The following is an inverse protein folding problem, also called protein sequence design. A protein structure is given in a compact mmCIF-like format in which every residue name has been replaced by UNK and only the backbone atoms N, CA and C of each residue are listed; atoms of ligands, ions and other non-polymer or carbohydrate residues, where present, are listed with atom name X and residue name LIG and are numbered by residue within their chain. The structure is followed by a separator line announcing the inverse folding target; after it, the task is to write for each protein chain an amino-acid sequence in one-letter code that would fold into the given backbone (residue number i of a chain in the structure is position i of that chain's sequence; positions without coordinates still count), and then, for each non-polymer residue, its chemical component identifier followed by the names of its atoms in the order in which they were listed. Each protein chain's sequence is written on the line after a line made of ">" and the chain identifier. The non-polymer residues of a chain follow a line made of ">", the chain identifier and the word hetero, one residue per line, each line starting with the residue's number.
data_IF_978421887063
#
_entry.id   IF_978421887063
#
_cell.length_a   1.000
_cell.length_b   1.000
_cell.length_c   1.000
_cell.angle_alpha   90.00
_cell.angle_beta   90.00
_cell.angle_gamma   90.00
#
_symmetry.space_group_name_H-M   'P 1'
#
loop_
_entity.id
_entity.type
_entity.pdbx_description
1 polymer ?
#
# COMPACT_ATOMS: atom_id res chain seq x y z
N UNK A 1 -65.00 66.82 6.32
CA UNK A 1 -64.30 65.39 7.06
C UNK A 1 -62.82 65.17 6.95
N UNK A 2 -62.08 65.53 7.41
CA UNK A 2 -60.78 65.91 7.07
C UNK A 2 -59.98 64.30 7.71
N UNK A 3 -59.30 63.34 7.16
CA UNK A 3 -58.34 62.73 7.59
C UNK A 3 -57.46 63.56 8.68
N UNK A 4 -57.21 63.00 9.90
CA UNK A 4 -55.43 63.51 10.54
C UNK A 4 -54.54 62.86 9.62
N UNK A 5 -53.77 63.43 8.85
CA UNK A 5 -52.26 63.06 8.65
C UNK A 5 -51.44 62.27 9.80
N UNK A 6 -51.25 61.16 9.46
CA UNK A 6 -49.80 60.45 10.08
C UNK A 6 -48.97 61.07 10.25
N UNK A 7 -48.19 60.84 11.40
CA UNK A 7 -47.02 61.87 11.23
C UNK A 7 -45.88 60.53 11.02
N UNK A 8 -45.29 60.98 9.60
CA UNK A 8 -44.02 60.38 9.89
C UNK A 8 -42.79 60.12 10.17
N UNK A 9 -42.65 58.80 10.59
CA UNK A 9 -41.78 58.16 11.40
C UNK A 9 -40.54 58.51 11.05
N UNK A 10 -39.62 58.54 12.53
CA UNK A 10 -38.13 59.51 12.05
C UNK A 10 -36.97 58.71 11.40
N UNK A 11 -36.68 59.52 10.86
CA UNK A 11 -34.73 59.39 10.29
C UNK A 11 -33.74 58.84 11.17
N UNK A 12 -33.76 57.23 11.25
CA UNK A 12 -32.43 56.62 11.22
C UNK A 12 -31.10 57.03 11.95
N UNK A 13 -30.83 57.45 12.79
CA UNK A 13 -29.73 57.84 13.03
C UNK A 13 -28.72 57.30 12.19
N UNK A 14 -27.06 58.20 11.80
CA UNK A 14 -26.36 57.94 10.90
C UNK A 14 -25.11 56.75 11.56
N UNK A 15 -25.75 56.09 12.16
CA UNK A 15 -25.05 55.11 12.76
C UNK A 15 -24.42 53.36 11.81
N UNK A 16 -23.76 53.17 11.76
CA UNK A 16 -23.47 51.60 10.96
C UNK A 16 -24.51 50.45 11.64
N UNK A 17 -25.07 50.14 10.47
CA UNK A 17 -26.01 48.82 10.82
C UNK A 17 -25.20 47.63 11.23
N UNK A 18 -25.86 46.64 12.03
CA UNK A 18 -24.77 45.73 12.70
C UNK A 18 -25.08 44.61 11.40
N UNK A 19 -25.63 44.69 10.68
CA UNK A 19 -25.05 43.13 9.68
C UNK A 19 -24.26 43.60 8.95
N UNK A 20 -23.90 44.76 8.54
CA UNK A 20 -22.71 45.47 7.90
C UNK A 20 -21.30 45.51 8.24
N UNK A 21 -20.58 44.22 7.73
CA UNK A 21 -19.04 44.27 8.18
C UNK A 21 -18.36 45.63 8.36
N UNK A 22 -17.67 46.00 9.10
CA UNK A 22 -16.97 47.34 9.62
C UNK A 22 -15.73 47.32 8.21
N UNK A 23 -15.63 46.50 7.49
CA UNK A 23 -14.63 46.79 5.52
C UNK A 23 -15.29 47.49 5.37
N UNK A 24 -16.91 47.37 5.03
CA UNK A 24 -17.47 48.14 3.91
C UNK A 24 -18.33 49.14 4.49
N UNK A 25 -18.10 49.78 5.94
CA UNK A 25 -18.05 51.24 6.51
C UNK A 25 -17.79 52.23 6.43
N UNK A 26 -17.58 53.27 5.86
CA UNK A 26 -17.13 54.88 6.09
C UNK A 26 -17.13 55.85 7.22
N UNK A 27 -16.39 55.18 8.35
CA UNK A 27 -16.83 56.31 9.47
C UNK A 27 -16.47 58.14 9.57
N UNK A 28 -15.82 58.08 8.47
CA UNK A 28 -15.98 59.38 7.96
C UNK A 28 -17.28 59.96 7.47
N UNK A 29 -17.50 59.69 6.45
CA UNK A 29 -18.41 59.67 5.43
C UNK A 29 -20.12 59.47 6.25
N UNK A 30 -20.11 58.42 7.22
CA UNK A 30 -20.90 57.80 7.73
C UNK A 30 -21.64 57.02 6.75
N UNK A 31 -21.47 55.95 6.28
CA UNK A 31 -22.04 56.17 5.08
C UNK A 31 -21.34 54.41 4.44
N UNK A 32 -21.97 53.52 3.34
CA UNK A 32 -21.79 52.23 3.38
C UNK A 32 -20.42 52.18 1.87
N UNK A 33 -19.62 51.64 2.01
CA UNK A 33 -18.36 51.93 0.99
C UNK A 33 -19.06 50.93 -0.37
N UNK A 34 -19.86 51.49 -1.11
CA UNK A 34 -20.72 51.05 -1.93
C UNK A 34 -20.21 49.87 -3.24
N UNK A 35 -19.04 50.69 -3.33
CA UNK A 35 -18.23 50.25 -4.69
C UNK A 35 -17.48 48.94 -3.83
N UNK A 36 -16.76 48.61 -2.39
CA UNK A 36 -15.91 47.44 -2.16
C UNK A 36 -17.31 46.51 -1.75
N UNK A 37 -18.20 46.97 -1.43
CA UNK A 37 -19.71 46.10 -1.06
C UNK A 37 -19.87 45.02 -1.98
N UNK A 38 -20.17 46.25 -3.85
CA UNK A 38 -20.65 45.60 -4.93
C UNK A 38 -18.85 44.87 -5.39
N UNK A 39 -17.71 44.82 -5.51
CA UNK A 39 -16.83 44.30 -6.05
C UNK A 39 -16.80 42.79 -5.31
N UNK A 40 -16.88 43.41 -3.58
CA UNK A 40 -17.35 42.14 -3.47
C UNK A 40 -18.21 41.08 -3.53
N UNK A 41 -19.69 41.19 -3.85
CA UNK A 41 -20.53 40.73 -4.45
C UNK A 41 -20.39 40.34 -5.68
N UNK A 42 -19.92 41.18 -6.81
CA UNK A 42 -19.65 40.47 -8.15
C UNK A 42 -18.52 39.38 -7.83
N UNK A 43 -17.77 39.48 -6.74
CA UNK A 43 -16.75 38.58 -6.74
C UNK A 43 -17.44 37.09 -6.46
N UNK A 44 -18.10 37.18 -5.23
CA UNK A 44 -19.10 36.24 -4.95
C UNK A 44 -20.00 35.31 -5.60
N UNK A 45 -21.04 36.55 -7.07
CA UNK A 45 -21.02 36.09 -7.86
C UNK A 45 -20.93 35.69 -8.84
N UNK A 46 -19.55 35.48 -9.23
CA UNK A 46 -18.38 34.67 -10.21
C UNK A 46 -18.35 33.63 -9.43
N UNK A 47 -17.92 33.12 -8.65
CA UNK A 47 -17.43 32.37 -7.76
C UNK A 47 -18.23 31.19 -7.32
N UNK A 48 -19.99 31.73 -7.27
CA UNK A 48 -21.05 31.24 -7.22
C UNK A 48 -21.71 30.32 -8.61
N UNK A 49 -21.04 31.38 -9.45
CA UNK A 49 -21.08 30.87 -11.28
C UNK A 49 -20.42 29.76 -11.43
N UNK A 50 -19.00 30.04 -11.28
CA UNK A 50 -18.36 29.12 -11.50
C UNK A 50 -18.56 27.73 -10.90
N UNK A 51 -18.79 28.09 -9.82
CA UNK A 51 -18.79 26.23 -8.58
C UNK A 51 -20.43 25.83 -9.14
N UNK A 52 -21.55 26.11 -9.74
CA UNK A 52 -22.44 25.65 -10.15
C UNK A 52 -22.18 25.21 -11.42
N UNK A 53 -20.99 26.01 -11.94
CA UNK A 53 -20.58 25.26 -13.71
C UNK A 53 -19.77 24.11 -13.41
N UNK A 54 -19.21 24.25 -12.45
CA UNK A 54 -18.02 22.59 -12.13
C UNK A 54 -19.34 21.82 -11.84
N UNK A 55 -19.81 22.25 -11.08
CA UNK A 55 -21.10 21.13 -10.40
C UNK A 55 -22.16 20.06 -11.72
N UNK A 56 -22.46 21.23 -12.90
CA UNK A 56 -23.36 21.13 -13.78
C UNK A 56 -22.23 19.81 -14.78
N UNK A 57 -20.79 20.36 -14.31
CA UNK A 57 -19.74 19.61 -15.81
C UNK A 57 -19.47 17.97 -14.89
N UNK A 58 -19.76 18.12 -13.46
CA UNK A 58 -19.74 16.83 -12.82
C UNK A 58 -20.76 15.73 -13.29
N UNK A 59 -20.25 14.69 -13.73
CA UNK A 59 -20.77 13.15 -14.53
C UNK A 59 -22.08 12.83 -13.24
N UNK A 60 -23.24 12.92 -14.13
CA UNK A 60 -24.34 12.36 -13.41
C UNK A 60 -24.54 11.29 -12.75
N UNK A 61 -23.27 10.10 -12.94
CA UNK A 61 -23.01 8.94 -11.72
C UNK A 61 -22.50 8.98 -11.65
N UNK A 62 -21.48 8.18 -10.22
CA UNK A 62 -20.18 7.74 -10.11
C UNK A 62 -19.17 6.62 -11.07
N UNK A 63 -20.21 6.49 -11.44
CA UNK A 63 -19.59 4.84 -12.47
C UNK A 63 -18.70 5.76 -13.45
N UNK A 64 -19.05 7.40 -14.10
CA UNK A 64 -19.14 7.55 -15.32
C UNK A 64 -17.78 8.77 -15.28
N UNK A 65 -16.92 8.56 -14.37
CA UNK A 65 -15.89 9.30 -13.74
C UNK A 65 -14.80 7.91 -14.32
N UNK A 66 -14.20 9.00 -15.14
CA UNK A 66 -13.11 7.83 -16.54
C UNK A 66 -11.59 8.17 -15.33
N UNK A 67 -10.98 6.34 -15.11
CA UNK A 67 -9.55 6.61 -14.71
C UNK A 67 -8.80 6.78 -15.81
N UNK A 68 -8.03 8.21 -15.59
CA UNK A 68 -6.82 8.63 -16.49
C UNK A 68 -6.46 9.65 -16.10
N UNK A 69 -4.95 9.66 -16.64
CA UNK A 69 -4.35 10.76 -16.27
C UNK A 69 -4.85 12.08 -16.07
N UNK A 70 -4.66 13.60 -15.54
CA UNK A 70 -4.70 14.68 -16.14
C UNK A 70 -3.84 14.78 -17.62
N UNK A 71 -4.22 16.08 -18.64
CA UNK A 71 -3.12 16.30 -19.41
C UNK A 71 -1.92 16.40 -19.01
N UNK A 72 -0.94 16.49 -20.07
CA UNK A 72 0.59 16.75 -19.63
C UNK A 72 0.91 16.05 -17.93
N UNK A 73 0.54 15.32 -17.61
CA UNK A 73 0.60 14.80 -16.45
C UNK A 73 2.04 14.04 -16.18
N UNK A 74 3.59 13.99 -16.37
CA UNK A 74 4.26 13.26 -15.99
C UNK A 74 4.66 12.35 -14.89
N UNK A 75 4.65 10.77 -14.99
CA UNK A 75 4.67 9.86 -13.73
C UNK A 75 6.71 9.66 -13.88
N UNK A 76 6.84 10.18 -14.38
CA UNK A 76 8.36 9.75 -15.07
C UNK A 76 9.01 8.57 -15.70
N UNK A 77 10.05 8.49 -16.14
CA UNK A 77 11.00 7.80 -17.20
C UNK A 77 10.30 6.06 -16.99
N UNK A 78 10.07 5.17 -18.29
CA UNK A 78 9.42 4.01 -17.85
C UNK A 78 8.29 3.59 -17.00
N UNK A 79 7.35 4.80 -16.76
CA UNK A 79 6.26 4.05 -15.90
C UNK A 79 4.98 4.76 -16.32
N UNK A 80 3.98 3.69 -16.98
CA UNK A 80 2.85 3.45 -17.71
C UNK A 80 1.89 3.28 -16.51
N UNK A 81 0.34 4.42 -16.43
CA UNK A 81 -0.58 4.50 -15.51
C UNK A 81 -1.34 2.80 -16.02
N UNK A 82 -1.38 1.72 -15.47
CA UNK A 82 -2.46 0.95 -15.45
C UNK A 82 -3.33 1.04 -14.09
N UNK A 83 -4.59 1.68 -14.39
CA UNK A 83 -5.45 1.36 -13.36
C UNK A 83 -5.99 0.48 -13.52
N UNK A 84 -6.52 -0.71 -12.18
CA UNK A 84 -7.10 -1.74 -12.21
C UNK A 84 -8.15 -1.09 -11.91
N UNK A 85 -9.35 -1.39 -12.70
CA UNK A 85 -10.92 -0.91 -12.62
C UNK A 85 -10.99 -1.74 -10.95
N UNK A 86 -10.71 -3.33 -10.87
CA UNK A 86 -11.62 -3.63 -9.86
C UNK A 86 -10.73 -3.10 -8.26
N UNK A 87 -9.98 -2.17 -8.41
CA UNK A 87 -9.55 -1.27 -7.03
C UNK A 87 -10.61 -0.58 -6.18
N UNK A 88 -10.17 -1.30 -5.01
CA UNK A 88 -12.35 -0.86 -4.48
C UNK A 88 -11.64 1.12 -4.00
N UNK A 89 -10.40 1.35 -4.08
CA UNK A 89 -10.03 2.81 -4.11
C UNK A 89 -10.37 3.36 -5.26
N UNK A 90 -10.49 3.22 -6.27
CA UNK A 90 -11.19 3.72 -7.47
C UNK A 90 -12.70 4.43 -7.21
N UNK A 91 -13.51 3.15 -6.64
CA UNK A 91 -14.58 3.04 -6.62
C UNK A 91 -15.26 4.10 -5.67
N UNK A 92 -14.20 3.93 -4.37
CA UNK A 92 -14.71 4.68 -3.46
C UNK A 92 -14.60 6.22 -3.83
N UNK A 93 -13.61 6.11 -4.41
CA UNK A 93 -13.06 7.68 -5.21
C UNK A 93 -14.05 8.42 -6.12
N UNK A 94 -14.70 7.63 -6.78
CA UNK A 94 -15.70 7.98 -7.58
C UNK A 94 -16.87 8.38 -6.68
N UNK A 95 -17.25 7.75 -5.43
CA UNK A 95 -18.20 8.14 -4.92
C UNK A 95 -18.58 9.42 -4.26
N UNK A 96 -16.87 9.44 -3.55
CA UNK A 96 -16.36 10.77 -3.20
C UNK A 96 -16.93 11.67 -4.29
N UNK A 97 -15.87 11.43 -5.19
CA UNK A 97 -15.94 12.79 -6.19
C UNK A 97 -17.59 13.03 -6.68
N UNK A 98 -18.30 12.13 -6.73
CA UNK A 98 -19.74 12.53 -7.17
C UNK A 98 -20.32 13.10 -6.30
N UNK A 99 -20.52 12.85 -4.47
CA UNK A 99 -21.16 13.39 -3.53
C UNK A 99 -20.77 14.70 -3.30
N UNK A 100 -19.34 15.58 -3.52
CA UNK A 100 -18.63 16.62 -3.78
C UNK A 100 -19.13 17.37 -4.63
N UNK A 101 -19.73 16.39 -6.11
CA UNK A 101 -19.66 17.27 -7.25
C UNK A 101 -18.54 17.88 -8.22
N UNK A 102 -17.52 17.13 -7.93
CA UNK A 102 -16.31 17.67 -8.52
C UNK A 102 -16.66 16.74 -10.37
N UNK A 103 -16.05 17.90 -10.98
CA UNK A 103 -15.96 17.16 -12.28
C UNK A 103 -15.08 16.51 -12.53
N UNK A 104 -14.96 15.63 -13.67
CA UNK A 104 -13.91 14.83 -14.70
C UNK A 104 -12.41 15.42 -13.96
N UNK A 105 -12.10 16.48 -14.51
CA UNK A 105 -10.50 17.10 -14.04
C UNK A 105 -10.37 16.89 -12.66
N UNK A 106 -11.45 17.80 -11.85
CA UNK A 106 -10.95 17.73 -10.39
C UNK A 106 -10.60 15.87 -9.66
N UNK A 107 -11.67 14.94 -10.45
CA UNK A 107 -11.44 14.12 -9.68
C UNK A 107 -10.02 13.22 -10.55
N UNK A 108 -9.51 13.72 -11.82
CA UNK A 108 -8.36 13.23 -11.96
C UNK A 108 -7.25 13.96 -11.21
N UNK A 109 -7.37 15.55 -10.98
CA UNK A 109 -6.33 16.46 -9.66
C UNK A 109 -6.55 15.30 -8.94
N UNK A 110 -7.06 15.14 -8.19
CA UNK A 110 -7.00 14.44 -6.74
C UNK A 110 -7.47 13.23 -6.18
N UNK A 111 -7.32 12.48 -7.56
CA UNK A 111 -8.20 10.71 -6.89
C UNK A 111 -6.43 10.10 -7.81
N UNK A 112 -6.89 10.39 -9.06
CA UNK A 112 -6.12 9.94 -9.91
C UNK A 112 -4.42 10.11 -9.91
N UNK A 113 -4.06 11.14 -10.10
CA UNK A 113 -2.83 12.20 -10.15
C UNK A 113 -1.97 11.37 -9.33
N UNK A 114 -2.52 11.53 -7.79
CA UNK A 114 -1.48 11.49 -6.50
C UNK A 114 -1.57 9.98 -6.33
N UNK A 115 -2.59 9.14 -6.97
CA UNK A 115 -2.38 7.74 -7.25
C UNK A 115 -1.34 6.89 -8.19
N UNK A 116 -1.57 7.44 -8.88
CA UNK A 116 -0.22 7.22 -10.07
C UNK A 116 0.98 7.28 -9.53
N UNK A 117 1.27 8.80 -9.10
CA UNK A 117 2.37 9.41 -8.14
C UNK A 117 3.05 8.32 -7.24
N UNK A 118 2.00 7.87 -6.11
CA UNK A 118 2.33 6.95 -5.45
C UNK A 118 2.61 5.56 -5.78
N UNK A 119 2.41 4.94 -7.01
CA UNK A 119 2.35 3.85 -7.80
C UNK A 119 3.84 3.88 -8.22
N UNK A 120 4.16 5.28 -9.07
CA UNK A 120 5.76 5.19 -9.75
C UNK A 120 6.54 5.42 -8.14
N UNK A 121 6.60 6.20 -7.18
CA UNK A 121 6.94 6.12 -6.03
C UNK A 121 7.54 4.81 -5.57
N UNK A 122 6.67 4.23 -5.33
CA UNK A 122 6.67 3.02 -5.15
C UNK A 122 7.61 1.80 -5.63
N UNK A 123 6.86 2.08 -7.02
CA UNK A 123 7.98 0.82 -8.02
C UNK A 123 9.48 1.26 -8.35
N UNK A 124 9.84 2.69 -8.06
CA UNK A 124 10.70 3.31 -7.96
C UNK A 124 11.58 2.73 -7.08
N UNK A 125 11.41 2.90 -5.26
CA UNK A 125 11.57 2.24 -4.30
C UNK A 125 11.70 1.18 -4.58
N UNK A 126 11.25 0.43 -5.09
CA UNK A 126 11.30 -1.43 -5.40
C UNK A 126 12.36 -1.74 -5.95
N UNK A 127 12.73 -0.74 -7.02
CA UNK A 127 13.42 -0.92 -7.95
C UNK A 127 15.47 -0.93 -7.59
N UNK A 128 15.30 0.20 -6.75
CA UNK A 128 16.59 0.69 -5.96
C UNK A 128 16.81 -0.58 -5.08
N UNK A 129 15.96 -1.12 -4.40
CA UNK A 129 16.19 -1.67 -3.01
C UNK A 129 16.32 -2.88 -4.29
N UNK A 130 15.38 -3.80 -5.20
CA UNK A 130 16.17 -5.22 -5.78
C UNK A 130 17.63 -4.49 -6.55
N UNK A 131 17.90 -3.70 -6.82
CA UNK A 131 19.37 -3.35 -7.24
C UNK A 131 20.60 -3.51 -6.07
N UNK A 132 19.84 -2.72 -5.08
CA UNK A 132 20.96 -2.70 -3.78
C UNK A 132 20.81 -4.10 -3.19
N UNK A 133 20.21 -5.19 -3.62
CA UNK A 133 20.50 -6.80 -3.45
C UNK A 133 20.75 -7.09 -4.45
N UNK A 134 20.76 -6.95 -5.30
CA UNK A 134 21.61 -7.96 -6.57
C UNK A 134 23.12 -6.96 -6.31
N UNK A 135 23.25 -6.03 -6.32
CA UNK A 135 24.97 -6.10 -5.57
C UNK A 135 25.11 -6.25 -4.57
N UNK A 136 24.44 -6.58 -3.55
CA UNK A 136 24.43 -7.39 -2.43
C UNK A 136 25.54 -8.90 -3.01
N UNK A 137 24.45 -9.27 -3.44
CA UNK A 137 24.99 -10.51 -3.62
C UNK A 137 25.88 -11.07 -5.00
N UNK A 138 26.80 -10.20 -5.23
CA UNK A 138 27.52 -10.59 -6.09
C UNK A 138 27.17 -10.80 -7.40
N UNK A 139 28.47 -10.75 -8.29
CA UNK A 139 28.20 -11.17 -9.87
C UNK A 139 27.43 -11.99 -10.27
N UNK A 140 27.32 -13.02 -9.71
CA UNK A 140 26.48 -14.63 -9.50
C UNK A 140 25.12 -14.45 -9.02
N UNK A 141 24.43 -13.56 -8.36
CA UNK A 141 23.11 -13.08 -8.04
C UNK A 141 22.31 -14.17 -9.04
N UNK A 142 22.00 -13.91 -10.34
CA UNK A 142 21.18 -14.63 -11.20
C UNK A 142 21.13 -15.84 -11.52
N UNK A 143 23.02 -15.92 -11.21
CA UNK A 143 23.05 -17.53 -11.70
C UNK A 143 22.77 -18.55 -10.04
N UNK A 144 22.40 -18.22 -8.71
CA UNK A 144 22.29 -18.28 -7.45
C UNK A 144 21.20 -18.38 -7.59
N UNK A 145 20.38 -17.12 -7.61
CA UNK A 145 18.52 -16.86 -7.79
C UNK A 145 18.10 -18.05 -8.58
N UNK A 146 18.37 -18.34 -9.78
CA UNK A 146 17.92 -19.54 -10.87
C UNK A 146 18.50 -20.72 -10.30
N UNK A 147 19.75 -20.72 -9.87
CA UNK A 147 19.78 -22.09 -8.76
C UNK A 147 18.82 -22.86 -7.54
N UNK A 148 18.34 -21.37 -6.86
CA UNK A 148 17.56 -21.87 -6.04
C UNK A 148 16.33 -22.21 -6.47
N UNK A 149 15.68 -21.31 -7.35
CA UNK A 149 14.39 -21.20 -7.79
C UNK A 149 14.66 -22.86 -8.56
N UNK A 150 15.16 -23.42 -9.61
CA UNK A 150 14.84 -24.67 -9.89
C UNK A 150 15.28 -25.58 -9.12
N UNK A 151 16.18 -25.61 -8.20
CA UNK A 151 15.48 -26.86 -6.71
C UNK A 151 14.71 -26.25 -5.99
N UNK A 152 14.19 -25.37 -6.07
CA UNK A 152 13.03 -25.54 -5.07
C UNK A 152 11.34 -25.60 -6.12
N UNK A 153 11.22 -25.56 -7.42
CA UNK A 153 10.99 -26.40 -8.54
C UNK A 153 10.83 -27.57 -8.69
N UNK A 154 12.22 -27.80 -8.39
CA UNK A 154 12.21 -29.97 -8.20
C UNK A 154 11.66 -30.27 -7.28
N UNK A 155 11.93 -29.66 -5.66
CA UNK A 155 11.33 -30.55 -4.46
C UNK A 155 10.26 -29.75 -4.38
N UNK A 156 9.12 -28.53 -4.31
CA UNK A 156 8.28 -28.76 -4.28
C UNK A 156 6.89 -27.71 -5.15
N UNK A 157 7.66 -28.46 -6.16
CA UNK A 157 6.43 -28.62 -7.73
C UNK A 157 6.44 -27.24 -7.91
N UNK A 158 6.15 -26.87 -9.37
CA UNK A 158 5.94 -25.40 -10.15
C UNK A 158 5.32 -24.58 -9.28
N UNK A 159 4.17 -24.62 -8.89
CA UNK A 159 3.50 -24.10 -8.38
C UNK A 159 3.62 -23.37 -6.69
N UNK A 160 4.66 -24.17 -5.83
CA UNK A 160 5.36 -23.85 -4.71
C UNK A 160 6.49 -22.58 -5.30
N UNK A 161 7.06 -23.20 -6.05
CA UNK A 161 8.48 -22.38 -6.58
C UNK A 161 7.99 -21.26 -7.09
N UNK A 162 7.02 -20.75 -7.88
CA UNK A 162 6.24 -19.88 -8.14
C UNK A 162 5.41 -18.67 -7.09
N UNK A 163 5.14 -19.37 -6.31
CA UNK A 163 4.64 -18.69 -5.24
C UNK A 163 6.00 -17.68 -3.98
N UNK A 164 7.16 -18.67 -3.84
CA UNK A 164 8.01 -18.68 -3.32
C UNK A 164 9.22 -17.31 -4.13
N UNK A 165 8.76 -17.46 -5.31
CA UNK A 165 9.19 -16.55 -6.38
C UNK A 165 8.49 -15.11 -6.14
N UNK A 166 7.21 -15.17 -5.88
CA UNK A 166 6.62 -14.04 -6.03
C UNK A 166 6.68 -13.29 -4.50
N UNK A 167 7.14 -14.02 -3.80
CA UNK A 167 7.55 -13.36 -2.34
C UNK A 167 8.74 -12.02 -2.31
N UNK A 168 8.97 -12.12 -3.60
CA UNK A 168 10.64 -11.28 -3.42
C UNK A 168 11.62 -11.77 -2.35
N UNK A 169 11.60 -12.83 -1.79
CA UNK A 169 12.62 -13.18 -0.84
C UNK A 169 13.92 -13.76 -1.44
N UNK A 170 13.45 -14.00 -2.64
CA UNK A 170 14.68 -14.45 -3.71
C UNK A 170 15.53 -13.50 -4.68
N UNK A 171 14.98 -12.38 -4.59
CA UNK A 171 15.53 -10.90 -4.45
C UNK A 171 16.36 -10.52 -3.66
N UNK A 172 16.58 -11.30 -3.01
CA UNK A 172 17.73 -10.98 -1.50
C UNK A 172 18.58 -11.42 -0.84
N UNK A 173 19.63 -10.93 -0.92
CA UNK A 173 21.01 -11.55 0.14
C UNK A 173 20.64 -12.45 0.90
N UNK A 174 20.44 -12.42 2.10
CA UNK A 174 19.29 -12.90 3.01
C UNK A 174 18.87 -14.09 2.89
N UNK A 175 17.75 -13.72 1.72
CA UNK A 175 16.51 -14.99 1.25
C UNK A 175 17.29 -16.03 0.47
N UNK A 176 17.76 -15.82 -0.43
CA UNK A 176 19.27 -16.58 -1.25
C UNK A 176 19.55 -17.40 -0.32
N UNK A 177 21.11 -17.08 0.41
CA UNK A 177 21.34 -17.55 1.46
C UNK A 177 20.92 -18.44 2.62
N UNK A 178 19.64 -18.17 2.81
CA UNK A 178 18.85 -19.37 3.57
C UNK A 178 18.36 -20.41 2.86
N UNK A 179 18.24 -20.08 1.70
CA UNK A 179 17.52 -21.42 0.89
C UNK A 179 18.84 -22.07 0.17
N UNK A 180 19.90 -21.62 0.11
CA UNK A 180 21.06 -22.16 -0.54
C UNK A 180 21.93 -23.24 0.96
N UNK A 181 21.16 -22.22 2.32
CA UNK A 181 21.53 -22.85 3.44
C UNK A 181 20.42 -24.34 3.61
N UNK A 182 19.37 -24.07 3.23
CA UNK A 182 18.12 -25.19 3.10
C UNK A 182 18.46 -26.26 2.21
N UNK A 183 18.76 -26.31 0.78
CA UNK A 183 19.36 -27.13 0.00
C UNK A 183 20.32 -28.03 0.59
N UNK A 184 21.47 -27.07 0.91
CA UNK A 184 22.87 -27.74 1.59
C UNK A 184 22.16 -28.51 2.73
N UNK A 185 21.38 -28.31 3.62
CA UNK A 185 20.98 -29.84 4.48
C UNK A 185 20.21 -30.45 3.98
N UNK A 186 19.24 -30.56 2.95
CA UNK A 186 18.20 -31.43 2.20
C UNK A 186 19.26 -32.04 1.30
N UNK A 187 20.06 -31.81 0.41
CA UNK A 187 21.24 -32.44 0.04
C UNK A 187 22.31 -33.35 0.33
N UNK A 188 22.65 -32.89 1.32
CA UNK A 188 23.58 -32.79 2.36
C UNK A 188 23.43 -34.19 3.28
N UNK A 189 22.33 -35.14 2.96
CA UNK A 189 22.00 -35.84 3.85
C UNK A 189 21.72 -36.21 5.42
N UNK A 190 21.75 -35.38 5.74
CA UNK A 190 22.20 -34.66 7.29
C UNK A 190 21.50 -32.84 7.81
N UNK A 191 20.37 -33.28 8.42
CA UNK A 191 19.88 -32.66 9.30
C UNK A 191 20.78 -33.68 10.41
N UNK A 192 21.54 -32.76 11.42
CA UNK A 192 22.28 -33.41 12.48
C UNK A 192 20.68 -33.91 13.92
N UNK A 193 20.59 -35.08 13.26
CA UNK A 193 19.55 -36.09 13.89
C UNK A 193 18.14 -36.55 13.25
N UNK A 194 17.84 -36.03 12.19
CA UNK A 194 16.79 -36.50 11.73
C UNK A 194 16.90 -37.14 10.16
N UNK A 195 16.96 -38.93 10.04
CA UNK A 195 16.56 -39.44 8.82
C UNK A 195 15.24 -39.78 8.61
N UNK A 196 14.85 -40.06 7.28
CA UNK A 196 13.74 -40.15 6.71
C UNK A 196 12.91 -41.45 7.08
N UNK A 197 13.29 -42.03 8.11
CA UNK A 197 13.06 -43.00 8.88
C UNK A 197 13.12 -43.22 10.20
N UNK A 198 13.17 -42.05 11.20
CA UNK A 198 12.75 -41.74 12.55
C UNK A 198 13.66 -42.40 13.45
N UNK A 199 14.89 -41.90 13.62
CA UNK A 199 15.95 -42.95 14.79
C UNK A 199 17.09 -43.42 13.54
N UNK A 200 18.04 -42.39 13.51
CA UNK A 200 19.65 -43.43 12.80
C UNK A 200 19.88 -43.18 14.65
N UNK A 201 20.76 -44.12 15.54
CA UNK A 201 20.52 -45.37 15.36
C UNK A 201 21.03 -46.00 16.08
N UNK A 202 20.18 -46.88 16.73
CA UNK A 202 20.59 -47.82 18.06
C UNK A 202 22.02 -48.07 17.87
N UNK A 203 23.00 -48.19 18.40
CA UNK A 203 24.41 -48.55 18.43
C UNK A 203 24.20 -50.34 18.33
N UNK A 204 24.77 -50.52 17.09
CA UNK A 204 24.56 -52.19 16.73
C UNK A 204 24.86 -53.13 18.18
N UNK A 205 23.65 -53.88 18.56
CA UNK A 205 24.64 -54.63 19.63
C UNK A 205 25.53 -55.21 19.85
N UNK A 206 26.12 -54.96 21.10
CA UNK A 206 27.51 -55.04 21.00
C UNK A 206 27.85 -56.69 20.59
N UNK A 207 29.28 -56.66 19.62
CA UNK A 207 29.58 -58.05 19.58
C UNK A 207 29.85 -58.45 20.71
N UNK A 208 29.86 -60.45 20.88
CA UNK A 208 30.06 -61.02 22.21
C UNK A 208 31.17 -60.64 22.81
N UNK A 209 32.78 -60.36 22.28
CA UNK A 209 33.91 -59.88 23.12
C UNK A 209 33.44 -58.08 23.49
N UNK A 210 32.87 -57.65 23.17
CA UNK A 210 32.67 -56.06 23.20
C UNK A 210 31.43 -55.99 24.79
N UNK A 211 30.36 -57.53 24.74
CA UNK A 211 29.87 -57.66 25.67
C UNK A 211 30.07 -58.08 27.25
N UNK A 212 31.48 -59.36 26.87
CA UNK A 212 32.37 -59.56 27.50
C UNK A 212 32.77 -58.67 28.71
N UNK A 213 33.38 -57.84 27.71
CA UNK A 213 33.92 -56.28 28.07
C UNK A 213 33.18 -55.20 29.55
N UNK A 214 31.85 -55.28 29.19
CA UNK A 214 30.64 -54.56 29.65
C UNK A 214 31.24 -54.92 31.40
N UNK A 215 30.62 -53.79 32.01
CA UNK A 215 30.33 -54.20 33.32
C UNK A 215 28.75 -54.90 33.60
N UNK A 216 28.71 -55.67 34.76
CA UNK A 216 27.53 -56.31 35.02
C UNK A 216 26.17 -54.65 34.73
N UNK A 217 26.68 -53.86 35.25
CA UNK A 217 25.09 -52.75 35.40
C UNK A 217 25.09 -52.39 33.45
N UNK A 218 26.26 -52.50 32.79
CA UNK A 218 26.02 -52.00 31.07
C UNK A 218 25.39 -53.76 30.58
N UNK A 219 25.88 -54.77 31.04
CA UNK A 219 25.06 -56.02 30.58
C UNK A 219 23.38 -56.08 30.54
N UNK A 220 23.33 -55.56 31.91
CA UNK A 220 21.24 -55.12 32.04
C UNK A 220 20.95 -54.35 31.39
N UNK A 221 21.90 -53.57 30.99
CA UNK A 221 21.06 -51.77 30.05
C UNK A 221 21.25 -52.93 28.66
N UNK A 222 21.85 -53.54 28.07
CA UNK A 222 22.11 -53.94 26.96
C UNK A 222 20.61 -55.33 26.82
N UNK A 223 20.70 -55.72 27.94
CA UNK A 223 19.68 -56.73 27.53
C UNK A 223 18.14 -56.44 27.96
N UNK A 224 18.12 -55.51 28.55
CA UNK A 224 16.51 -54.57 28.76
C UNK A 224 16.62 -54.21 27.30
N UNK A 225 17.24 -53.74 26.78
CA UNK A 225 17.14 -52.75 25.39
C UNK A 225 16.90 -54.03 23.88
N UNK A 226 17.41 -54.87 24.25
CA UNK A 226 16.89 -56.20 23.30
C UNK A 226 15.78 -56.51 23.32
N UNK A 227 15.19 -56.65 24.87
CA UNK A 227 14.07 -57.27 25.01
C UNK A 227 12.82 -56.59 24.46
N UNK A 228 12.63 -55.15 24.68
CA UNK A 228 12.37 -54.01 24.02
C UNK A 228 12.05 -53.75 22.72
N UNK A 229 12.52 -54.46 22.03
CA UNK A 229 12.77 -54.26 20.59
C UNK A 229 12.14 -55.22 19.70
N UNK A 230 11.45 -56.44 20.03
CA UNK A 230 10.81 -57.96 19.75
C UNK A 230 9.44 -57.05 19.77
N UNK A 231 8.55 -56.66 18.78
CA UNK A 231 7.54 -56.72 18.06
C UNK A 231 6.97 -55.86 17.08
#
# INVERSE_FOLDING_TARGET
>A
MAQPEAPLAASPSADRPDWLPEQFWDADGKAIKGADLKAQFDELTAFKAGEESKRAAAPEKPELYELKLPEGFDLGEGFTFQPDPADPMFSFGREVAHSMGLDQAGFETLMVAPFAKMQAAQAKANAEIIKANLEALGPKAAERQKAVETWLGAKLGADAAALIASTQLLNTKPGIEVFERIHRIASGGGAPGFTQTGRDGGKAAPTEDEYAAMSPAERLVAARKSASGGR
#
